data_IF_543547353577
#
_entry.id   IF_543547353577
#
_cell.length_a   1.000
_cell.length_b   1.000
_cell.length_c   1.000
_cell.angle_alpha   90.00
_cell.angle_beta   90.00
_cell.angle_gamma   90.00
#
_symmetry.space_group_name_H-M   'P 1'
#
loop_
_entity.id
_entity.type
_entity.pdbx_description
1 polymer ?
#
# COMPACT_ATOMS: atom_id res chain seq x y z
N UNK A 1 60.01 -45.50 -12.39
CA UNK A 1 60.41 -47.06 -12.51
C UNK A 1 58.28 -47.98 -12.49
N UNK A 2 58.43 -49.11 -12.58
CA UNK A 2 57.20 -49.15 -13.97
C UNK A 2 55.80 -49.62 -13.33
N UNK A 3 54.87 -49.49 -14.02
CA UNK A 3 54.41 -49.51 -15.57
C UNK A 3 54.34 -50.59 -16.16
N UNK A 4 52.52 -50.68 -15.84
CA UNK A 4 52.01 -51.69 -16.53
C UNK A 4 50.49 -50.95 -16.91
N UNK A 5 49.77 -51.13 -18.30
CA UNK A 5 49.71 -52.06 -19.77
C UNK A 5 48.96 -53.44 -19.72
N UNK A 6 48.00 -53.63 -20.34
CA UNK A 6 47.06 -52.78 -21.25
C UNK A 6 45.85 -54.10 -20.78
N UNK A 7 44.12 -53.81 -21.51
CA UNK A 7 43.85 -53.37 -22.65
C UNK A 7 42.40 -51.99 -22.22
N UNK A 8 41.66 -51.78 -22.55
CA UNK A 8 41.16 -51.07 -24.20
C UNK A 8 40.30 -51.98 -25.03
N UNK A 9 39.16 -51.86 -25.06
CA UNK A 9 37.85 -52.12 -25.97
C UNK A 9 36.88 -50.77 -26.27
N UNK A 10 37.02 -50.00 -27.13
CA UNK A 10 36.47 -49.90 -28.89
C UNK A 10 34.78 -49.93 -28.35
N UNK A 11 34.46 -48.75 -28.27
CA UNK A 11 33.48 -47.70 -29.50
C UNK A 11 32.17 -48.38 -30.08
N UNK A 12 31.69 -47.89 -30.41
CA UNK A 12 30.62 -48.15 -30.96
C UNK A 12 29.63 -46.57 -31.05
N UNK A 13 30.17 -45.83 -32.17
CA UNK A 13 29.58 -44.66 -33.36
C UNK A 13 28.66 -45.17 -33.96
N UNK A 14 27.14 -44.76 -33.59
CA UNK A 14 26.02 -44.25 -34.86
C UNK A 14 24.84 -43.37 -34.30
N UNK A 15 24.76 -42.16 -34.65
CA UNK A 15 23.83 -41.90 -35.78
C UNK A 15 22.32 -42.29 -35.38
N UNK A 16 21.59 -41.41 -34.91
CA UNK A 16 20.24 -41.66 -34.49
C UNK A 16 19.84 -40.41 -34.13
N UNK A 17 19.27 -39.33 -35.02
CA UNK A 17 18.73 -38.36 -34.94
C UNK A 17 17.32 -37.99 -34.37
N UNK A 18 16.45 -38.44 -33.24
CA UNK A 18 15.34 -38.80 -32.56
C UNK A 18 15.23 -37.15 -32.06
N UNK A 19 14.29 -36.77 -32.10
CA UNK A 19 13.43 -36.57 -32.42
C UNK A 19 12.10 -35.96 -31.57
N UNK A 20 11.66 -35.04 -31.14
CA UNK A 20 10.89 -34.23 -30.30
C UNK A 20 9.74 -34.99 -30.03
N UNK A 21 9.22 -35.23 -28.99
CA UNK A 21 7.68 -35.98 -28.81
C UNK A 21 6.66 -34.73 -29.58
N UNK A 22 6.18 -35.84 -30.18
CA UNK A 22 5.08 -35.40 -31.15
C UNK A 22 4.03 -35.91 -30.09
N UNK A 23 3.38 -34.39 -29.62
CA UNK A 23 2.11 -33.94 -28.64
C UNK A 23 1.22 -34.41 -30.34
N UNK A 24 0.30 -35.26 -29.89
CA UNK A 24 -0.68 -35.92 -30.16
C UNK A 24 -2.17 -35.53 -29.74
N UNK A 25 -2.67 -33.81 -30.19
CA UNK A 25 -3.93 -33.43 -29.94
C UNK A 25 -5.25 -33.96 -30.23
N UNK A 26 -5.46 -35.35 -29.11
CA UNK A 26 -6.97 -36.04 -29.74
C UNK A 26 -7.88 -34.72 -30.66
N UNK A 27 -8.39 -34.90 -31.53
CA UNK A 27 -9.45 -33.88 -32.34
C UNK A 27 -10.85 -34.45 -31.55
N UNK A 28 -10.62 -34.44 -30.32
CA UNK A 28 -12.32 -33.96 -29.37
C UNK A 28 -12.93 -33.31 -29.98
N UNK A 29 -14.06 -33.23 -30.63
CA UNK A 29 -14.58 -32.64 -31.77
C UNK A 29 -15.71 -32.07 -30.29
N UNK A 30 -15.82 -30.59 -30.69
CA UNK A 30 -16.83 -29.73 -29.80
C UNK A 30 -18.48 -30.33 -30.15
N UNK A 31 -19.16 -30.32 -28.61
CA UNK A 31 -20.32 -30.53 -29.62
C UNK A 31 -21.15 -29.00 -29.68
N UNK A 32 -21.55 -28.95 -31.23
CA UNK A 32 -22.27 -27.67 -31.60
C UNK A 32 -23.81 -27.67 -31.56
N UNK A 33 -24.56 -26.95 -30.32
CA UNK A 33 -25.59 -27.50 -30.09
C UNK A 33 -25.99 -25.50 -29.61
N UNK A 34 -27.21 -25.33 -30.36
CA UNK A 34 -27.99 -24.05 -30.44
C UNK A 34 -29.12 -23.49 -29.61
N UNK A 35 -28.81 -22.52 -29.31
CA UNK A 35 -29.95 -21.37 -28.35
C UNK A 35 -30.90 -21.90 -27.82
N UNK A 36 -30.94 -20.97 -26.74
CA UNK A 36 -32.49 -20.81 -25.80
C UNK A 36 -31.65 -19.05 -25.34
N UNK A 37 -33.13 -18.60 -25.08
CA UNK A 37 -32.97 -17.35 -24.47
C UNK A 37 -33.71 -17.28 -23.46
N UNK A 38 -33.60 -16.86 -21.85
CA UNK A 38 -33.96 -15.85 -21.41
C UNK A 38 -32.96 -15.61 -19.83
N UNK A 39 -33.99 -14.30 -19.30
CA UNK A 39 -33.59 -13.41 -18.37
C UNK A 39 -33.05 -13.88 -17.49
N UNK A 40 -32.48 -12.94 -16.23
CA UNK A 40 -32.61 -13.04 -15.00
C UNK A 40 -32.35 -14.44 -14.02
N UNK A 41 -31.64 -15.04 -13.08
CA UNK A 41 -31.83 -13.77 -11.79
C UNK A 41 -30.12 -13.98 -11.16
N UNK A 42 -29.88 -13.05 -9.98
CA UNK A 42 -28.58 -13.32 -9.30
C UNK A 42 -28.11 -14.29 -8.18
N UNK A 43 -27.14 -14.64 -8.12
CA UNK A 43 -26.95 -14.82 -6.60
C UNK A 43 -25.62 -14.45 -5.95
N UNK A 44 -25.16 -14.26 -4.93
CA UNK A 44 -23.74 -13.88 -4.23
C UNK A 44 -22.43 -14.73 -4.29
N UNK A 45 -21.77 -13.82 -3.51
CA UNK A 45 -20.33 -14.18 -2.55
C UNK A 45 -19.44 -14.99 -3.77
N UNK A 46 -18.11 -14.25 -3.43
CA UNK A 46 -17.55 -13.43 -2.26
C UNK A 46 -16.47 -12.51 -2.46
N UNK A 47 -16.83 -11.01 -2.29
CA UNK A 47 -16.40 -9.80 -2.59
C UNK A 47 -15.58 -9.85 -1.31
N UNK A 48 -13.88 -10.41 -1.42
CA UNK A 48 -13.23 -10.30 0.27
C UNK A 48 -12.96 -8.47 -0.04
N UNK A 49 -13.29 -8.27 0.94
CA UNK A 49 -13.60 -6.97 1.42
C UNK A 49 -12.19 -6.35 1.62
N UNK A 50 -11.16 -5.79 0.96
CA UNK A 50 -9.91 -4.84 0.92
C UNK A 50 -10.93 -3.33 1.71
N UNK A 51 -10.02 -3.04 2.73
CA UNK A 51 -10.66 -1.92 3.58
C UNK A 51 -10.31 -0.58 2.40
N UNK A 52 -11.04 0.43 1.94
CA UNK A 52 -10.55 1.19 1.48
C UNK A 52 -9.70 2.84 1.56
N UNK A 53 -8.89 2.37 2.31
CA UNK A 53 -8.12 3.76 3.13
C UNK A 53 -6.65 3.70 2.30
N UNK A 54 -6.12 2.29 1.77
CA UNK A 54 -4.45 2.82 1.35
C UNK A 54 -4.83 3.59 -0.38
N UNK A 55 -5.91 3.63 -0.76
CA UNK A 55 -6.16 4.16 -2.23
C UNK A 55 -5.96 5.78 -2.14
N UNK A 56 -6.09 6.71 -1.28
CA UNK A 56 -5.88 8.14 -1.36
C UNK A 56 -4.34 8.25 -1.52
N UNK A 57 -2.98 7.78 -1.40
CA UNK A 57 -1.77 8.02 -1.73
C UNK A 57 -1.45 8.34 -3.25
N UNK A 58 -2.19 7.80 -3.39
CA UNK A 58 -1.47 7.73 -5.19
C UNK A 58 -2.35 8.86 -6.18
N UNK A 59 -3.40 9.43 -5.92
CA UNK A 59 -4.01 10.51 -6.49
C UNK A 59 -2.76 11.71 -6.28
N UNK A 60 -2.21 12.31 -7.21
CA UNK A 60 -1.50 13.14 -6.98
C UNK A 60 -0.65 14.20 -8.09
N UNK A 61 -0.08 13.07 -8.97
CA UNK A 61 0.88 13.54 -10.40
C UNK A 61 0.15 12.95 -11.22
N UNK A 62 -0.84 14.19 -12.80
CA UNK A 62 -1.11 13.55 -13.55
C UNK A 62 0.03 14.22 -14.89
N UNK A 63 1.18 13.20 -15.07
CA UNK A 63 1.99 13.15 -15.90
C UNK A 63 1.64 12.27 -17.78
N UNK A 64 2.08 13.80 -18.29
CA UNK A 64 1.53 13.59 -19.94
C UNK A 64 2.01 12.20 -20.65
N UNK A 65 0.46 11.28 -21.03
CA UNK A 65 0.87 10.29 -21.85
C UNK A 65 2.03 9.78 -22.82
N UNK A 66 2.86 10.27 -23.13
CA UNK A 66 4.41 10.14 -24.22
C UNK A 66 4.89 8.96 -23.79
N UNK A 67 3.73 7.84 -24.35
CA UNK A 67 4.63 6.33 -24.52
C UNK A 67 5.50 6.18 -25.38
N UNK A 68 6.74 6.25 -24.51
CA UNK A 68 7.97 5.65 -24.94
C UNK A 68 8.21 4.60 -25.49
N UNK A 69 8.64 3.31 -26.06
CA UNK A 69 8.95 1.85 -26.35
C UNK A 69 9.49 1.24 -25.06
N UNK A 70 8.15 0.17 -25.25
CA UNK A 70 8.86 -0.93 -23.25
C UNK A 70 10.50 -0.82 -23.75
N UNK A 71 11.41 -0.34 -22.81
CA UNK A 71 12.73 -0.41 -22.08
C UNK A 71 12.36 -0.97 -21.13
N UNK A 72 12.62 -2.32 -20.98
CA UNK A 72 12.88 -3.51 -19.77
C UNK A 72 13.27 -2.35 -18.80
N UNK A 73 12.64 -2.57 -17.49
CA UNK A 73 13.36 -1.25 -16.38
C UNK A 73 14.13 -1.90 -15.92
N UNK A 74 15.75 -1.59 -15.50
CA UNK A 74 16.70 -2.33 -15.25
C UNK A 74 16.47 -3.13 -13.50
N UNK A 75 16.38 -4.13 -13.73
CA UNK A 75 15.88 -5.37 -12.95
C UNK A 75 16.76 -4.64 -11.75
N UNK A 76 16.22 -5.06 -10.07
CA UNK A 76 16.84 -4.91 -9.30
C UNK A 76 17.67 -6.23 -8.73
N UNK A 77 18.98 -5.74 -8.11
CA UNK A 77 19.45 -7.35 -8.00
C UNK A 77 19.56 -7.77 -6.64
N UNK A 78 19.64 -8.67 -6.09
CA UNK A 78 19.42 -9.04 -4.97
C UNK A 78 20.47 -8.26 -3.66
N UNK A 79 21.73 -8.44 -4.63
CA UNK A 79 22.64 -7.50 -3.70
C UNK A 79 22.37 -5.79 -3.35
N UNK A 80 21.61 -5.16 -4.66
CA UNK A 80 21.07 -4.02 -4.38
C UNK A 80 19.91 -3.83 -3.73
N UNK A 81 18.94 -4.79 -2.93
CA UNK A 81 17.53 -4.70 -2.34
C UNK A 81 18.21 -4.55 -0.79
N UNK A 82 19.16 -5.73 -0.54
CA UNK A 82 20.10 -5.82 0.58
C UNK A 82 20.59 -4.54 0.61
N UNK A 83 21.05 -3.67 -0.34
CA UNK A 83 21.88 -2.19 0.09
C UNK A 83 21.11 -1.10 0.33
N UNK A 84 20.12 -1.32 -0.74
CA UNK A 84 18.86 -0.40 -0.44
C UNK A 84 18.25 -0.67 1.00
N UNK A 85 17.70 -1.86 2.04
CA UNK A 85 17.73 -2.00 3.08
C UNK A 85 18.24 -1.48 4.09
N UNK A 86 20.03 -1.35 4.12
CA UNK A 86 20.52 -0.63 5.15
C UNK A 86 20.90 0.64 4.67
N UNK A 87 20.28 1.05 3.97
CA UNK A 87 20.79 2.76 3.61
C UNK A 87 19.04 3.16 4.21
N UNK A 88 18.38 2.57 3.78
CA UNK A 88 16.96 3.28 4.31
C UNK A 88 16.84 2.82 5.92
N UNK A 89 16.91 2.38 6.63
CA UNK A 89 17.70 1.77 8.09
C UNK A 89 17.98 2.88 8.72
N UNK A 90 19.16 3.39 7.84
CA UNK A 90 20.10 4.59 8.12
C UNK A 90 19.37 5.46 8.06
N UNK A 91 18.71 6.23 7.49
CA UNK A 91 17.91 7.39 6.44
C UNK A 91 16.64 7.41 6.45
N UNK A 92 15.53 6.31 7.11
CA UNK A 92 14.45 6.19 7.74
C UNK A 92 13.65 7.39 6.33
N UNK A 93 13.76 7.39 5.56
CA UNK A 93 13.01 8.49 4.68
C UNK A 93 11.55 8.52 4.92
N UNK A 94 10.54 7.50 5.40
CA UNK A 94 9.78 6.97 5.58
C UNK A 94 9.25 7.91 6.91
N UNK A 95 9.78 8.35 7.96
CA UNK A 95 9.73 8.97 9.06
C UNK A 95 8.89 10.37 8.89
N UNK A 96 9.82 11.15 8.09
CA UNK A 96 10.08 12.15 7.12
C UNK A 96 8.49 12.54 7.01
N UNK A 97 8.08 14.26 7.03
CA UNK A 97 6.77 14.65 6.96
C UNK A 97 6.43 14.63 5.53
N UNK A 98 4.54 14.14 5.38
CA UNK A 98 4.46 14.41 3.97
C UNK A 98 5.04 14.92 2.97
N UNK A 99 5.15 16.75 3.25
CA UNK A 99 5.84 17.37 2.25
C UNK A 99 7.38 17.22 2.14
N UNK A 100 8.16 16.55 2.90
CA UNK A 100 9.18 16.59 2.64
C UNK A 100 9.73 14.71 2.21
N UNK A 101 8.95 13.51 2.31
CA UNK A 101 9.06 12.71 2.45
C UNK A 101 9.29 12.12 0.63
N UNK A 102 9.11 12.95 -0.07
CA UNK A 102 9.73 12.41 -1.53
C UNK A 102 11.15 13.28 -1.79
N UNK A 103 11.58 14.37 -0.95
CA UNK A 103 12.78 14.94 -0.86
C UNK A 103 13.79 14.00 -0.01
N UNK A 104 12.87 13.20 1.06
CA UNK A 104 14.09 12.25 1.34
C UNK A 104 14.50 11.30 0.96
N UNK A 105 12.98 10.60 -0.07
CA UNK A 105 13.66 9.57 -0.97
C UNK A 105 14.89 9.64 -2.11
N UNK A 106 14.42 11.28 -2.80
CA UNK A 106 15.32 11.51 -3.58
C UNK A 106 17.06 11.69 -2.77
N UNK A 107 17.33 12.09 -1.61
CA UNK A 107 18.55 12.36 -0.76
C UNK A 107 19.09 11.31 -0.87
N UNK A 108 17.93 9.96 -0.40
CA UNK A 108 18.61 8.38 0.05
C UNK A 108 19.09 8.44 -1.70
N UNK A 109 18.61 8.57 -2.73
CA UNK A 109 19.54 8.07 -4.07
C UNK A 109 20.28 8.76 -4.76
N UNK A 110 20.49 9.73 -3.98
CA UNK A 110 22.37 10.40 -4.20
C UNK A 110 23.04 9.84 -3.20
N UNK A 111 22.47 9.47 -1.88
CA UNK A 111 23.93 8.81 -0.93
C UNK A 111 23.67 7.97 -1.71
N UNK A 112 22.90 6.60 -1.70
CA UNK A 112 22.88 5.31 -2.63
C UNK A 112 23.93 5.50 -3.26
N UNK A 113 23.73 6.17 -4.31
CA UNK A 113 24.86 6.58 -5.14
C UNK A 113 26.63 7.04 -5.14
N UNK A 114 26.33 7.83 -4.52
CA UNK A 114 27.75 8.42 -3.82
C UNK A 114 28.37 7.13 -3.05
N UNK A 115 27.60 6.27 -2.48
CA UNK A 115 28.26 5.20 -1.10
C UNK A 115 28.61 3.45 -2.15
N UNK A 116 27.40 3.38 -2.97
CA UNK A 116 27.92 2.43 -4.04
C UNK A 116 28.63 2.38 -4.80
N UNK A 117 29.16 3.98 -5.39
CA UNK A 117 30.22 4.29 -6.23
C UNK A 117 31.85 4.22 -5.65
N UNK A 118 31.80 4.06 -3.75
CA UNK A 118 33.02 4.06 -2.67
C UNK A 118 33.58 2.76 -3.02
N UNK A 119 32.09 1.56 -2.97
CA UNK A 119 32.76 0.32 -3.03
C UNK A 119 33.32 -0.48 -4.31
N UNK A 120 32.95 0.02 -5.60
CA UNK A 120 33.27 0.21 -6.77
C UNK A 120 32.91 0.00 -7.68
N UNK A 121 33.21 0.76 -9.25
CA UNK A 121 32.47 0.82 -10.31
C UNK A 121 32.25 0.14 -11.01
N UNK A 122 31.42 -1.16 -11.05
CA UNK A 122 30.75 -2.05 -11.20
C UNK A 122 29.28 -2.50 -10.23
N UNK A 123 29.59 -1.62 -9.17
CA UNK A 123 28.91 -1.54 -8.31
C UNK A 123 27.83 -0.51 -7.87
N UNK A 124 28.02 0.46 -8.86
CA UNK A 124 27.30 1.29 -8.75
C UNK A 124 26.09 1.74 -9.25
N UNK A 125 24.83 2.26 -8.45
CA UNK A 125 23.69 1.80 -8.25
C UNK A 125 22.94 3.57 -8.77
N UNK A 126 22.56 3.47 -9.71
CA UNK A 126 21.90 4.82 -10.63
C UNK A 126 20.22 4.62 -10.70
N UNK A 127 20.26 4.83 -9.47
CA UNK A 127 18.16 5.26 -9.40
C UNK A 127 17.41 6.53 -8.83
N UNK A 128 16.33 6.91 -9.10
CA UNK A 128 15.76 7.58 -8.72
C UNK A 128 15.07 7.55 -7.35
N UNK A 129 15.08 8.21 -6.21
CA UNK A 129 13.97 8.51 -4.88
C UNK A 129 12.77 7.78 -5.35
N UNK A 130 11.78 7.95 -6.09
CA UNK A 130 10.80 7.45 -6.60
C UNK A 130 10.68 5.83 -6.75
N UNK A 131 11.80 5.44 -7.50
CA UNK A 131 12.35 4.01 -7.70
C UNK A 131 13.10 3.34 -6.77
N UNK A 132 13.45 3.95 -6.04
CA UNK A 132 14.17 3.51 -4.23
C UNK A 132 12.67 2.98 -3.37
N UNK A 133 11.79 3.97 -3.39
CA UNK A 133 10.74 4.08 -2.76
C UNK A 133 9.84 2.69 -3.18
N UNK A 134 9.71 2.85 -4.28
CA UNK A 134 8.51 1.68 -5.38
C UNK A 134 9.28 0.27 -4.97
N UNK A 135 10.74 -0.02 -4.93
CA UNK A 135 11.15 -1.34 -4.77
C UNK A 135 11.52 -1.61 -3.65
N UNK A 136 11.81 -0.70 -2.41
CA UNK A 136 11.88 -1.01 -0.78
C UNK A 136 10.30 -1.45 0.05
N UNK A 137 9.22 -0.83 -0.70
CA UNK A 137 7.84 -1.00 -0.25
C UNK A 137 7.15 -2.16 -0.90
N UNK A 138 8.32 -2.95 -2.17
CA UNK A 138 7.87 -4.19 -2.51
C UNK A 138 8.73 -5.39 -1.79
N UNK A 139 10.01 -4.98 -1.27
CA UNK A 139 11.07 -6.00 -0.93
C UNK A 139 9.99 -5.89 1.06
N UNK A 140 9.52 -5.36 1.35
CA UNK A 140 9.20 -5.37 2.98
C UNK A 140 7.54 -6.52 2.65
N UNK A 141 7.01 -6.02 1.06
CA UNK A 141 5.54 -6.57 0.80
C UNK A 141 6.03 -8.15 0.41
N UNK A 142 7.64 -8.53 0.37
CA UNK A 142 8.01 -10.07 0.02
C UNK A 142 8.29 -10.55 1.40
N UNK A 143 8.71 -9.68 2.67
CA UNK A 143 9.33 -10.75 2.90
C UNK A 143 7.85 -10.52 4.59
N UNK A 144 6.77 -9.83 4.48
CA UNK A 144 5.86 -10.03 5.19
C UNK A 144 5.06 -11.63 4.73
N UNK A 145 5.55 -11.78 3.37
CA UNK A 145 4.79 -12.94 3.11
C UNK A 145 5.62 -13.96 3.11
N UNK A 146 6.98 -14.00 2.97
CA UNK A 146 8.13 -14.83 3.43
C UNK A 146 7.57 -15.63 4.63
N UNK A 147 7.49 -14.52 6.03
CA UNK A 147 7.36 -14.61 7.19
C UNK A 147 5.85 -15.50 7.67
N UNK A 148 5.26 -15.07 6.65
CA UNK A 148 3.34 -15.91 6.77
C UNK A 148 3.67 -17.42 6.54
N UNK A 149 4.43 -17.88 5.45
CA UNK A 149 5.09 -18.94 4.91
C UNK A 149 6.18 -20.08 5.72
N UNK A 150 7.14 -19.01 6.43
CA UNK A 150 7.74 -19.39 7.65
C UNK A 150 6.76 -19.80 8.48
N UNK A 151 5.88 -19.09 8.92
CA UNK A 151 5.33 -19.49 10.32
C UNK A 151 4.38 -20.36 10.36
N UNK A 152 3.91 -20.85 9.16
CA UNK A 152 3.19 -22.10 8.33
C UNK A 152 4.19 -23.47 8.01
N UNK A 153 5.03 -23.44 7.87
CA UNK A 153 6.05 -24.55 7.03
C UNK A 153 6.57 -24.92 8.32
N UNK A 154 7.24 -24.13 9.30
CA UNK A 154 8.21 -25.07 10.32
C UNK A 154 8.33 -24.81 11.90
N UNK A 155 8.35 -25.33 12.79
CA UNK A 155 8.70 -25.13 13.71
C UNK A 155 10.35 -25.27 14.40
N UNK A 156 11.38 -25.00 13.41
CA UNK A 156 12.84 -24.45 13.44
C UNK A 156 13.39 -23.29 13.78
N UNK A 157 13.54 -23.09 14.21
CA UNK A 157 14.78 -21.76 14.84
C UNK A 157 15.89 -21.61 14.03
N UNK A 158 15.93 -21.49 13.38
CA UNK A 158 17.06 -21.18 11.99
C UNK A 158 17.81 -19.64 12.34
N UNK A 159 19.08 -19.60 12.50
CA UNK A 159 19.53 -18.78 12.50
C UNK A 159 19.39 -17.52 11.61
N UNK A 160 18.90 -16.25 11.66
CA UNK A 160 18.20 -15.19 11.07
C UNK A 160 19.80 -14.14 10.29
N UNK A 161 19.28 -14.15 9.29
CA UNK A 161 19.98 -13.50 8.53
C UNK A 161 20.56 -11.99 8.57
N UNK A 162 21.18 -11.42 8.53
CA UNK A 162 21.83 -9.58 8.88
C UNK A 162 20.64 -9.35 8.10
N UNK A 163 20.67 -9.60 6.99
CA UNK A 163 19.42 -8.75 5.98
C UNK A 163 18.32 -8.83 6.67
N UNK A 164 17.89 -10.28 6.93
CA UNK A 164 16.58 -11.07 7.66
C UNK A 164 16.20 -9.63 8.48
N UNK A 165 17.03 -9.34 9.93
CA UNK A 165 16.92 -8.82 11.16
C UNK A 165 16.75 -7.22 10.57
N UNK A 166 17.78 -6.78 9.17
CA UNK A 166 17.16 -5.39 8.88
C UNK A 166 15.68 -5.39 8.77
N UNK A 167 15.50 -6.15 8.02
CA UNK A 167 13.88 -5.97 6.94
C UNK A 167 12.90 -6.36 8.21
N UNK A 168 13.02 -6.74 8.89
CA UNK A 168 12.39 -6.94 9.80
C UNK A 168 12.14 -5.75 11.53
N UNK A 169 13.67 -5.10 11.21
CA UNK A 169 13.28 -3.81 11.77
C UNK A 169 12.64 -2.55 11.54
N UNK A 170 12.50 -2.90 9.59
CA UNK A 170 12.15 -2.07 9.13
C UNK A 170 10.70 -1.67 9.16
N UNK A 171 10.36 -3.24 9.53
CA UNK A 171 8.60 -3.25 8.84
C UNK A 171 8.10 -3.03 10.05
N UNK A 172 9.38 -3.27 12.08
CA UNK A 172 8.65 -3.05 12.79
C UNK A 172 8.33 -1.53 13.01
N UNK A 173 9.01 -0.78 12.41
CA UNK A 173 9.48 1.10 11.88
C UNK A 173 8.49 1.38 11.41
N UNK A 174 7.73 0.99 9.87
CA UNK A 174 7.05 1.20 9.40
C UNK A 174 5.44 1.09 9.72
N UNK A 175 5.23 -0.13 10.22
CA UNK A 175 4.09 -0.42 11.36
C UNK A 175 3.85 0.27 12.44
N UNK A 176 4.94 1.18 12.76
CA UNK A 176 4.88 2.04 14.30
C UNK A 176 4.45 3.76 13.21
N UNK A 177 5.15 3.50 12.45
CA UNK A 177 4.57 5.32 11.79
C UNK A 177 3.60 5.07 11.07
N UNK A 178 2.86 3.92 10.17
CA UNK A 178 1.12 4.16 10.19
C UNK A 178 0.59 4.05 10.99
N UNK A 179 0.51 3.49 11.74
CA UNK A 179 -0.12 2.93 13.19
C UNK A 179 -0.32 4.18 14.15
N UNK A 180 0.74 5.39 14.31
CA UNK A 180 0.80 6.55 14.56
C UNK A 180 0.34 7.50 13.82
N UNK A 181 0.19 7.76 12.50
CA UNK A 181 0.04 8.81 11.39
C UNK A 181 -1.77 8.45 11.75
N UNK A 182 -2.31 6.99 11.53
CA UNK A 182 -3.58 6.68 11.54
C UNK A 182 -4.65 7.28 12.98
N UNK A 183 -3.20 6.89 14.44
CA UNK A 183 -3.60 7.33 15.54
C UNK A 183 -3.61 9.00 15.40
N UNK A 184 -2.96 9.85 14.61
CA UNK A 184 -2.84 11.39 14.45
C UNK A 184 -4.11 11.76 13.68
N UNK A 185 -4.57 10.95 12.72
CA UNK A 185 -5.61 11.44 11.85
C UNK A 185 -6.76 10.95 12.72
N UNK A 186 -6.59 9.79 13.73
CA UNK A 186 -8.03 9.56 14.25
C UNK A 186 -8.52 11.00 15.27
N UNK A 187 -7.43 11.58 15.94
CA UNK A 187 -7.33 12.61 16.49
C UNK A 187 -7.91 13.42 16.26
N UNK A 188 -7.54 13.38 14.91
CA UNK A 188 -7.64 15.31 14.25
C UNK A 188 -8.92 14.94 13.86
N UNK A 189 -9.41 13.75 13.37
CA UNK A 189 -11.01 14.07 12.82
C UNK A 189 -12.30 13.56 13.94
N UNK A 190 -11.70 12.85 14.84
CA UNK A 190 -12.91 13.40 16.41
C UNK A 190 -12.57 14.73 16.88
N UNK A 191 -11.68 15.32 16.60
CA UNK A 191 -11.87 17.04 17.73
C UNK A 191 -12.95 17.70 16.40
N UNK A 192 -12.34 17.89 15.30
CA UNK A 192 -12.93 18.13 14.28
C UNK A 192 -14.65 18.45 14.37
N UNK A 193 -14.69 16.64 14.37
CA UNK A 193 -16.31 16.24 14.83
C UNK A 193 -16.69 16.91 15.85
N UNK A 194 -16.48 17.18 16.95
CA UNK A 194 -16.55 17.38 18.24
C UNK A 194 -16.82 18.87 18.43
N UNK A 195 -16.17 19.65 17.35
CA UNK A 195 -16.02 21.23 17.29
C UNK A 195 -17.53 21.48 16.58
N UNK A 196 -17.73 21.09 15.68
CA UNK A 196 -18.73 20.81 14.21
C UNK A 196 -20.07 20.51 15.39
N UNK A 197 -20.28 19.60 16.06
CA UNK A 197 -21.44 19.21 16.86
C UNK A 197 -21.71 20.03 17.44
N UNK A 198 -20.65 20.89 18.19
CA UNK A 198 -20.79 21.77 19.39
C UNK A 198 -20.99 23.30 18.86
N UNK A 199 -20.60 23.33 17.47
CA UNK A 199 -21.14 24.14 16.42
C UNK A 199 -22.92 24.02 16.22
N UNK A 200 -22.96 23.15 15.84
CA UNK A 200 -24.32 23.02 15.45
C UNK A 200 -24.98 22.63 16.45
N UNK A 201 -24.91 22.23 17.79
CA UNK A 201 -25.63 22.71 18.90
C UNK A 201 -25.92 23.95 19.59
N UNK A 202 -24.80 24.93 19.64
CA UNK A 202 -24.91 26.62 19.37
C UNK A 202 -25.94 27.02 18.21
N UNK A 203 -25.67 26.85 17.07
CA UNK A 203 -26.90 27.17 16.27
C UNK A 203 -27.97 26.57 16.46
N UNK A 204 -28.62 25.75 16.95
CA UNK A 204 -29.80 25.06 16.91
C UNK A 204 -30.28 25.50 18.27
N UNK A 205 -29.22 25.66 19.67
CA UNK A 205 -29.61 26.37 20.70
C UNK A 205 -30.34 27.74 20.28
N UNK A 206 -29.55 28.68 19.91
CA UNK A 206 -30.00 30.20 18.67
C UNK A 206 -31.29 30.19 18.27
N UNK A 207 -31.37 29.22 17.40
CA UNK A 207 -32.30 28.96 16.53
C UNK A 207 -33.86 29.03 16.84
N UNK A 208 -33.56 27.81 18.33
CA UNK A 208 -34.77 27.43 19.21
C UNK A 208 -35.14 28.74 19.75
N UNK A 209 -34.03 29.48 20.37
CA UNK A 209 -34.84 30.51 21.65
C UNK A 209 -35.28 31.60 20.68
N UNK A 210 -35.01 31.84 19.26
CA UNK A 210 -36.08 32.83 18.75
C UNK A 210 -36.97 32.29 18.47
N UNK A 211 -37.92 32.92 19.51
CA UNK A 211 -39.18 32.89 19.63
C UNK A 211 -40.25 33.61 18.44
N UNK A 212 -40.33 33.03 17.53
CA UNK A 212 -41.69 33.78 16.25
C UNK A 212 -42.87 34.69 16.76
N UNK A 213 -42.17 35.91 16.37
CA UNK A 213 -43.33 37.39 16.78
C UNK A 213 -44.90 37.12 16.43
N UNK A 214 -45.31 35.92 15.63
CA UNK A 214 -46.49 36.07 15.78
C UNK A 214 -47.29 34.78 17.00
N UNK A 215 -46.05 34.13 17.45
CA UNK A 215 -46.57 33.20 18.99
C UNK A 215 -46.50 33.71 20.25
N UNK A 216 -45.99 34.88 20.13
CA UNK A 216 -46.37 35.67 21.39
C UNK A 216 -47.40 36.03 21.60
N UNK A 217 -47.86 35.87 22.60
CA UNK A 217 -49.50 36.51 22.97
C UNK A 217 -49.65 37.99 23.53
N UNK A 218 -50.25 38.82 23.21
CA UNK A 218 -50.66 40.04 23.72
C UNK A 218 -50.97 40.07 25.14
N UNK A 219 -50.02 40.77 26.32
CA UNK A 219 -50.15 40.11 27.89
C UNK A 219 -51.16 41.80 28.00
N UNK A 220 -51.62 42.43 27.10
CA UNK A 220 -52.17 43.34 27.45
C UNK A 220 -53.49 42.41 27.32
N UNK A 221 -54.02 41.77 25.86
CA UNK A 221 -55.14 41.21 26.06
C UNK A 221 -55.32 40.11 27.04
N UNK A 222 -54.67 39.51 27.55
CA UNK A 222 -54.82 38.13 28.13
C UNK A 222 -55.60 38.29 29.37
N UNK A 223 -56.71 37.52 29.60
CA UNK A 223 -57.24 37.35 30.69
C UNK A 223 -57.35 36.83 31.60
N UNK A 224 -57.32 37.73 33.08
CA UNK A 224 -56.45 37.31 33.96
C UNK A 224 -55.10 38.32 34.50
N UNK A 225 -54.27 38.75 33.68
CA UNK A 225 -53.19 39.01 33.16
C UNK A 225 -53.13 40.53 34.59
N UNK A 226 -52.03 40.18 35.63
CA UNK A 226 -51.66 41.77 36.39
C UNK A 226 -51.42 42.82 35.64
N UNK A 227 -52.15 44.27 36.32
CA UNK A 227 -51.70 45.78 36.48
C UNK A 227 -50.32 46.04 35.87
N UNK A 228 -49.35 45.54 37.26
CA UNK A 228 -48.01 45.13 37.03
C UNK A 228 -46.99 44.69 35.28
N UNK A 229 -47.54 43.32 35.17
CA UNK A 229 -47.33 42.87 33.68
C UNK A 229 -47.55 43.51 32.83
N UNK A 230 -49.52 44.90 32.76
CA UNK A 230 -49.74 45.21 31.65
C UNK A 230 -48.98 46.32 31.54
N UNK A 231 -48.25 46.58 32.63
CA UNK A 231 -47.05 48.47 32.54
C UNK A 231 -45.80 47.44 31.83
N UNK A 232 -45.42 46.78 32.38
CA UNK A 232 -43.71 46.30 31.99
C UNK A 232 -43.98 46.20 30.53
N UNK A 233 -44.83 46.00 29.36
CA UNK A 233 -44.87 45.90 28.28
C UNK A 233 -44.87 47.34 27.55
N UNK A 234 -45.00 48.28 27.91
CA UNK A 234 -45.23 49.56 27.98
C UNK A 234 -44.06 50.60 27.76
N UNK A 235 -43.63 50.11 25.62
CA UNK A 235 -42.80 51.23 25.27
C UNK A 235 -43.40 51.23 23.88
#
# INVERSE_FOLDING_TARGET
MPSITHSQAQTAQTEGSQGSPQWECEEGSLPSDSNSSSEHEQDELSSTRMSPVVQDHLRGVQLEPKQSRNAKSPCWQAWQDQYLASEVLKHCPFLEPQNATQEAWDRLSDELHTDSKKVGHTSEIRRTGAACHAQFYKILDAHRKQETFSLQATGTNEQMDEHVQVLTDLLALVDEAESNHIERSRKAKKKTNIENTAALELRNAAMNHLVDSHQLTDITQLEGATVREKQGQRK
#
